data_IF_014601421486
#
_entry.id   IF_014601421486
#
_cell.length_a   1.000
_cell.length_b   1.000
_cell.length_c   1.000
_cell.angle_alpha   90.00
_cell.angle_beta   90.00
_cell.angle_gamma   90.00
#
_symmetry.space_group_name_H-M   'P 1'
#
loop_
_entity.id
_entity.type
_entity.pdbx_description
1 polymer ?
#
# COMPACT_ATOMS: atom_id res chain seq x y z
N UNK A 1 19.24 -10.73 -11.10
CA UNK A 1 18.43 -11.61 -10.95
C UNK A 1 16.92 -11.02 -11.15
N UNK A 2 16.26 -10.55 -9.89
CA UNK A 2 14.88 -10.30 -9.59
C UNK A 2 14.47 -9.13 -10.48
N UNK A 3 15.32 -8.12 -10.30
CA UNK A 3 15.32 -6.59 -11.15
C UNK A 3 15.06 -7.16 -13.11
N UNK A 4 16.31 -8.04 -12.86
CA UNK A 4 15.72 -8.54 -14.31
C UNK A 4 14.70 -9.00 -14.72
N UNK A 5 13.93 -9.69 -14.04
CA UNK A 5 13.09 -10.97 -14.42
C UNK A 5 11.76 -9.82 -14.13
N UNK A 6 11.73 -9.03 -13.41
CA UNK A 6 10.36 -8.08 -13.04
C UNK A 6 10.68 -6.90 -14.54
N UNK A 7 11.88 -6.40 -15.19
CA UNK A 7 11.81 -5.82 -15.84
C UNK A 7 11.91 -4.71 -15.63
N UNK A 8 11.69 -4.04 -14.16
CA UNK A 8 12.29 -2.84 -13.41
C UNK A 8 13.13 -2.85 -12.44
N UNK A 9 13.83 -2.14 -12.08
CA UNK A 9 14.66 -2.01 -10.67
C UNK A 9 13.89 -2.32 -9.94
N UNK A 10 14.28 -3.46 -8.97
CA UNK A 10 13.36 -3.08 -7.40
C UNK A 10 14.63 -2.85 -6.64
N UNK A 11 15.12 -2.01 -6.45
CA UNK A 11 16.13 -1.78 -6.13
C UNK A 11 15.71 -1.07 -4.64
N UNK A 12 14.44 -0.10 -4.92
CA UNK A 12 14.00 0.35 -4.11
C UNK A 12 13.05 -0.44 -2.23
N UNK A 13 12.60 -1.48 -3.38
CA UNK A 13 11.81 -2.65 -2.32
C UNK A 13 12.86 -3.44 -1.66
N UNK A 14 13.99 -3.74 -2.23
CA UNK A 14 15.12 -4.04 -1.29
C UNK A 14 15.53 -3.29 -0.47
N UNK A 15 15.93 -2.15 -0.56
CA UNK A 15 15.92 -1.49 0.65
C UNK A 15 15.24 -1.04 1.48
N UNK A 16 14.26 -0.72 1.13
CA UNK A 16 13.10 -1.28 3.01
C UNK A 16 13.11 -2.40 2.92
N UNK A 17 13.55 -3.52 2.89
CA UNK A 17 13.24 -4.81 3.59
C UNK A 17 14.51 -5.67 3.68
N UNK A 18 15.65 -4.76 3.55
CA UNK A 18 17.07 -5.71 3.80
C UNK A 18 17.67 -4.89 4.12
N UNK A 19 17.82 -3.69 3.71
CA UNK A 19 18.41 -2.67 4.11
C UNK A 19 18.01 -1.53 5.44
N UNK A 20 16.99 -1.35 5.59
CA UNK A 20 16.07 -0.84 6.85
C UNK A 20 15.32 -1.30 7.81
N UNK A 21 15.51 -0.72 9.08
CA UNK A 21 14.43 -1.24 9.70
C UNK A 21 13.06 -0.89 9.80
N UNK A 22 12.67 0.13 8.96
CA UNK A 22 11.96 1.08 8.60
C UNK A 22 10.36 -0.43 7.97
N UNK A 23 9.15 -0.36 8.22
CA UNK A 23 7.78 -0.84 7.69
C UNK A 23 7.55 -0.19 6.41
N UNK A 24 6.97 -0.64 5.33
CA UNK A 24 6.51 -0.09 4.62
C UNK A 24 5.28 0.96 5.21
N UNK A 25 5.28 1.95 5.37
CA UNK A 25 3.94 2.79 5.37
C UNK A 25 3.22 3.21 4.52
N UNK A 26 2.10 2.95 4.99
CA UNK A 26 0.42 3.38 4.36
C UNK A 26 -0.25 4.10 5.09
N UNK A 27 -0.28 5.31 4.56
CA UNK A 27 -1.08 6.43 4.93
C UNK A 27 -2.82 6.01 4.20
N UNK A 28 -4.03 6.08 4.98
CA UNK A 28 -5.50 5.65 5.20
C UNK A 28 -5.96 6.88 5.70
N UNK A 29 -6.20 8.00 4.85
CA UNK A 29 -6.73 9.08 5.52
C UNK A 29 -8.60 9.04 4.80
N UNK A 30 -9.63 9.21 5.91
CA UNK A 30 -10.75 9.68 5.91
C UNK A 30 -11.19 10.87 4.97
N UNK A 31 -11.71 11.17 4.10
CA UNK A 31 -12.23 12.39 3.49
C UNK A 31 -13.38 12.64 3.82
N UNK A 32 -14.52 11.91 3.34
CA UNK A 32 -15.77 11.83 3.94
C UNK A 32 -15.97 10.49 4.66
N UNK A 33 -17.75 10.53 4.61
CA UNK A 33 -18.38 9.48 5.38
C UNK A 33 -18.02 8.00 4.96
N UNK A 34 -17.85 7.70 3.45
CA UNK A 34 -17.76 6.74 2.67
C UNK A 34 -16.71 6.87 1.64
N UNK A 35 -15.36 7.91 1.93
CA UNK A 35 -14.45 7.91 1.35
C UNK A 35 -13.16 7.78 2.11
N UNK A 36 -11.89 7.41 1.38
CA UNK A 36 -10.70 7.38 1.72
C UNK A 36 -9.83 7.55 0.53
N UNK A 37 -8.62 8.14 0.54
CA UNK A 37 -7.74 8.09 0.18
C UNK A 37 -6.58 7.32 0.92
N UNK A 38 -6.08 6.61 -0.33
CA UNK A 38 -4.84 5.42 0.52
C UNK A 38 -3.50 5.71 -0.75
N UNK A 39 -2.51 5.42 0.12
CA UNK A 39 -1.20 6.45 -0.41
C UNK A 39 0.16 5.22 -0.04
N UNK A 40 1.03 5.13 -0.87
CA UNK A 40 2.59 5.12 0.44
C UNK A 40 3.76 6.29 0.73
N UNK A 41 3.82 5.76 1.91
CA UNK A 41 4.75 7.10 2.04
C UNK A 41 6.76 7.27 1.81
N UNK A 42 6.64 5.93 2.42
CA UNK A 42 8.02 5.47 2.59
C UNK A 42 8.76 4.62 1.09
N UNK A 43 8.29 4.46 -0.05
CA UNK A 43 8.70 4.00 -0.80
C UNK A 43 8.84 4.59 -2.03
N UNK A 44 9.60 4.95 -3.37
CA UNK A 44 9.36 5.12 -4.82
C UNK A 44 9.62 3.91 -5.57
N UNK A 45 8.32 3.56 -5.80
CA UNK A 45 7.88 2.67 -6.15
C UNK A 45 6.39 2.01 -6.02
N UNK A 46 5.70 1.82 -7.40
CA UNK A 46 4.48 0.96 -7.55
C UNK A 46 4.36 -0.25 -6.73
N UNK A 47 3.54 -0.26 -6.10
CA UNK A 47 3.24 -1.87 -5.54
C UNK A 47 1.91 -2.21 -5.07
N UNK A 48 1.77 -3.20 -5.40
CA UNK A 48 0.33 -4.37 -5.42
C UNK A 48 0.08 -4.68 -4.02
N UNK A 49 -1.21 -3.76 -3.51
CA UNK A 49 -1.63 -3.95 -2.45
C UNK A 49 -3.24 -4.60 -2.31
N UNK A 50 -3.46 -5.46 -1.93
CA UNK A 50 -5.06 -5.92 -1.17
C UNK A 50 -5.59 -4.77 -0.20
N UNK A 51 -6.83 -4.41 -0.16
CA UNK A 51 -7.80 -3.12 0.50
C UNK A 51 -8.58 -4.46 0.41
N UNK A 52 -9.49 -4.42 1.80
CA UNK A 52 -10.46 -4.94 1.71
C UNK A 52 -11.51 -4.25 2.11
N UNK A 53 -13.04 -3.75 1.62
CA UNK A 53 -13.84 -2.99 1.47
C UNK A 53 -14.99 -3.74 1.89
N UNK A 54 -16.07 -2.56 2.08
CA UNK A 54 -17.39 -3.45 2.46
C UNK A 54 -18.09 -3.91 0.99
N UNK A 55 -17.20 -3.83 -0.38
CA UNK A 55 -17.64 -4.81 -1.60
C UNK A 55 -16.94 -5.47 -1.79
N UNK A 56 -15.76 -5.72 -0.82
CA UNK A 56 -15.39 -7.06 -1.06
C UNK A 56 -13.50 -6.32 -1.32
N UNK A 57 -12.55 -7.42 -1.40
CA UNK A 57 -11.19 -7.18 -1.72
C UNK A 57 -10.88 -6.55 -2.96
N UNK A 58 -10.03 -5.54 -2.67
CA UNK A 58 -9.83 -4.81 -3.81
C UNK A 58 -8.07 -5.18 -3.63
N UNK A 59 -7.29 -5.10 -5.04
CA UNK A 59 -6.57 -5.49 -5.59
C UNK A 59 -6.25 -3.68 -6.28
N UNK A 60 -5.02 -3.05 -5.70
CA UNK A 60 -4.71 -1.97 -6.17
C UNK A 60 -2.88 -1.73 -6.00
N UNK A 61 -2.92 -1.07 -7.33
CA UNK A 61 -1.29 -0.61 -7.26
C UNK A 61 -1.35 0.78 -6.70
N UNK A 62 -0.64 0.69 -5.45
CA UNK A 62 -0.40 2.14 -4.59
C UNK A 62 0.99 2.34 -5.00
N UNK A 63 0.85 3.82 -4.95
CA UNK A 63 2.16 4.51 -5.13
C UNK A 63 2.26 5.96 -3.87
N UNK A 64 3.37 6.99 -4.56
CA UNK A 64 3.49 8.26 -3.76
C UNK A 64 1.82 9.10 -3.54
N UNK A 65 1.52 8.85 -4.88
CA UNK A 65 0.22 9.38 -5.47
C UNK A 65 -0.83 8.94 -4.24
N UNK A 66 -1.91 9.69 -4.42
CA UNK A 66 -3.23 8.78 -3.57
C UNK A 66 -3.99 8.49 -4.58
N UNK A 67 -4.60 7.38 -3.96
CA UNK A 67 -5.79 6.61 -4.45
C UNK A 67 -7.25 6.68 -3.72
N UNK A 68 -8.10 7.32 -4.32
CA UNK A 68 -9.48 7.07 -4.07
C UNK A 68 -10.50 6.01 -3.70
N UNK A 69 -11.08 5.60 -2.55
CA UNK A 69 -11.49 4.59 -2.38
C UNK A 69 -12.92 4.68 -1.52
N UNK A 70 -13.68 3.95 -2.18
CA UNK A 70 -15.70 4.01 -1.39
C UNK A 70 -15.83 3.07 -0.91
N UNK A 71 -15.39 3.11 0.91
CA UNK A 71 -16.21 2.16 1.28
C UNK A 71 -17.35 2.39 2.48
N UNK A 72 -17.80 1.67 3.01
CA UNK A 72 -18.91 2.11 4.21
C UNK A 72 -18.08 1.85 5.82
N UNK A 73 -17.17 0.94 5.57
CA UNK A 73 -16.69 0.44 6.72
C UNK A 73 -15.74 0.60 6.39
N UNK A 74 -14.54 0.79 7.50
CA UNK A 74 -13.25 1.07 8.05
C UNK A 74 -12.28 -0.48 7.48
N UNK A 75 -11.51 0.43 6.38
CA UNK A 75 -10.40 -0.27 5.55
C UNK A 75 -9.57 -1.08 6.13
N UNK A 76 -9.37 -2.34 5.36
CA UNK A 76 -8.51 -3.19 5.61
C UNK A 76 -7.64 -3.42 4.72
N UNK A 77 -5.94 -2.91 5.26
CA UNK A 77 -5.37 -3.07 4.09
C UNK A 77 -4.05 -4.40 4.36
N UNK A 78 -4.37 -4.82 3.28
CA UNK A 78 -3.30 -5.91 3.57
C UNK A 78 -3.60 -6.61 4.70
N UNK A 79 -4.97 -7.52 4.05
CA UNK A 79 -4.79 -8.16 5.57
C UNK A 79 -4.66 -9.87 5.09
N UNK A 80 -3.93 -10.32 4.23
CA UNK A 80 -3.12 -11.33 4.23
C UNK A 80 -1.59 -11.25 4.81
N UNK A 81 -1.55 -10.16 4.77
CA UNK A 81 0.04 -9.54 5.77
C UNK A 81 1.31 -10.24 4.76
N UNK A 82 0.65 -9.85 3.03
CA UNK A 82 1.88 -10.10 1.85
C UNK A 82 3.20 -8.80 2.58
N UNK A 83 2.94 -7.90 2.92
CA UNK A 83 3.65 -6.71 3.74
C UNK A 83 3.92 -6.76 4.80
N UNK A 84 5.83 -6.57 5.29
CA UNK A 84 5.66 -6.06 6.41
C UNK A 84 5.47 -4.76 6.84
N UNK A 85 3.97 -4.53 7.26
CA UNK A 85 4.05 -2.53 6.98
C UNK A 85 3.32 -1.96 8.16
N UNK A 86 3.20 -1.47 8.55
CA UNK A 86 2.42 0.30 9.25
C UNK A 86 1.48 0.65 8.69
N UNK A 87 0.22 0.50 8.91
CA UNK A 87 -0.91 1.24 8.40
C UNK A 87 -1.41 2.80 9.48
N UNK A 88 -1.35 3.82 8.81
CA UNK A 88 -1.34 5.32 9.43
C UNK A 88 -2.73 5.54 9.21
N UNK A 89 -3.76 5.41 9.99
CA UNK A 89 -4.84 5.73 10.00
C UNK A 89 -5.48 7.66 10.64
N UNK A 90 -5.64 8.38 9.62
CA UNK A 90 -5.64 9.85 9.67
C UNK A 90 -7.25 10.10 9.52
#
# INVERSE_FOLDING_TARGET
>A
LFSGAHGKSLKPLFQLFLYSTDKLEISVKQTADDKYLVKLLNIDMPLPVEVDTDSGTQRLTLEKKPVTLTSKTPLQVDPKGFYLKKVILE
#
